data_IF_014152124096
#
_entry.id   IF_014152124096
#
_cell.length_a   1.000
_cell.length_b   1.000
_cell.length_c   1.000
_cell.angle_alpha   90.00
_cell.angle_beta   90.00
_cell.angle_gamma   90.00
#
_symmetry.space_group_name_H-M   'P 1'
#
loop_
_entity.id
_entity.type
_entity.pdbx_description
1 polymer ?
#
# COMPACT_ATOMS: atom_id res chain seq x y z
N UNK A 1 53.92 -29.91 16.84
CA UNK A 1 52.40 -29.58 17.23
C UNK A 1 51.93 -28.76 15.96
N UNK A 2 50.79 -29.24 15.41
CA UNK A 2 49.85 -28.79 13.94
C UNK A 2 48.72 -28.43 15.14
N UNK A 3 48.38 -26.89 14.89
CA UNK A 3 47.26 -26.66 14.83
C UNK A 3 45.88 -26.61 14.14
N UNK A 4 45.10 -27.26 14.19
CA UNK A 4 43.93 -27.21 13.11
C UNK A 4 43.10 -26.07 13.29
N UNK A 5 42.87 -25.17 12.93
CA UNK A 5 41.75 -24.39 13.03
C UNK A 5 40.26 -24.81 12.43
N UNK A 6 39.41 -25.22 12.93
CA UNK A 6 38.45 -25.12 12.67
C UNK A 6 37.29 -24.09 12.44
N UNK A 7 36.88 -24.30 11.30
CA UNK A 7 36.27 -23.25 10.50
C UNK A 7 34.25 -23.49 10.75
N UNK A 8 34.02 -22.41 11.62
CA UNK A 8 32.48 -23.19 12.20
C UNK A 8 31.74 -22.37 10.89
N UNK A 9 31.28 -23.13 10.13
CA UNK A 9 29.95 -22.71 9.16
C UNK A 9 28.89 -22.39 9.88
N UNK A 10 28.51 -21.36 10.13
CA UNK A 10 27.07 -20.61 10.34
C UNK A 10 26.20 -21.60 9.44
N UNK A 11 25.12 -22.52 10.12
CA UNK A 11 24.09 -22.27 9.00
C UNK A 11 23.04 -21.72 9.51
N UNK A 12 22.94 -21.10 8.59
CA UNK A 12 21.58 -19.84 8.28
C UNK A 12 20.34 -20.76 8.49
N UNK A 13 19.59 -21.11 9.09
CA UNK A 13 18.50 -22.00 9.69
C UNK A 13 17.07 -20.87 8.80
N UNK A 14 16.94 -20.61 7.89
CA UNK A 14 15.72 -20.52 7.32
C UNK A 14 14.60 -20.55 8.05
N UNK A 15 14.00 -19.44 9.00
CA UNK A 15 12.87 -20.08 9.62
C UNK A 15 11.52 -19.74 8.76
N UNK A 16 10.66 -20.85 8.63
CA UNK A 16 9.66 -21.30 7.69
C UNK A 16 8.63 -19.94 8.84
N UNK A 17 7.63 -19.48 8.40
CA UNK A 17 7.08 -18.43 8.99
C UNK A 17 6.29 -19.78 10.24
N UNK A 18 6.11 -18.92 11.12
CA UNK A 18 5.75 -19.22 12.24
C UNK A 18 4.54 -20.40 12.18
N UNK A 19 4.12 -21.08 12.26
CA UNK A 19 2.84 -22.56 12.51
C UNK A 19 0.99 -21.30 12.56
N UNK A 20 1.41 -20.05 13.48
CA UNK A 20 0.51 -19.35 14.06
C UNK A 20 -0.08 -18.08 12.00
N UNK A 21 1.15 -17.83 12.13
CA UNK A 21 1.00 -16.63 11.09
C UNK A 21 0.17 -17.66 9.40
N UNK A 22 0.65 -18.56 9.18
CA UNK A 22 -0.20 -19.83 7.62
C UNK A 22 -1.52 -19.86 8.91
N UNK A 23 -1.67 -20.22 9.38
CA UNK A 23 -2.74 -20.70 10.17
C UNK A 23 -4.35 -19.22 9.56
N UNK A 24 -3.61 -17.79 9.71
CA UNK A 24 -4.40 -16.74 9.61
C UNK A 24 -4.91 -16.99 8.30
N UNK A 25 -4.41 -17.46 7.13
CA UNK A 25 -4.54 -17.18 5.79
C UNK A 25 -5.43 -18.90 5.27
N UNK A 26 -5.76 -19.25 6.19
CA UNK A 26 -6.65 -20.75 5.64
C UNK A 26 -7.75 -20.46 5.59
N UNK A 27 -8.31 -19.36 6.25
CA UNK A 27 -10.18 -19.13 6.19
C UNK A 27 -10.26 -17.57 5.01
N UNK A 28 -9.10 -17.29 4.80
CA UNK A 28 -9.51 -16.25 3.87
C UNK A 28 -10.50 -16.07 2.62
N UNK A 29 -10.21 -17.33 1.66
CA UNK A 29 -11.26 -17.55 0.72
C UNK A 29 -12.59 -17.76 1.59
N UNK A 30 -12.60 -17.87 2.58
CA UNK A 30 -14.41 -17.59 3.39
C UNK A 30 -14.77 -16.81 3.54
N UNK A 31 -13.85 -15.41 3.51
CA UNK A 31 -14.39 -14.34 4.48
C UNK A 31 -15.07 -13.87 3.62
N UNK A 32 -16.14 -12.80 3.52
CA UNK A 32 -17.22 -11.64 2.44
C UNK A 32 -16.17 -10.90 2.46
N UNK A 33 -16.04 -10.97 0.90
CA UNK A 33 -15.82 -9.44 0.19
C UNK A 33 -16.51 -8.38 0.38
N UNK A 34 -15.22 -7.40 0.87
CA UNK A 34 -16.35 -5.75 0.18
C UNK A 34 -15.49 -5.22 -0.95
N UNK A 35 -16.45 -4.43 -1.97
CA UNK A 35 -15.99 -3.81 -2.94
C UNK A 35 -15.56 -2.59 -2.03
N UNK A 36 -14.56 -1.57 -2.85
CA UNK A 36 -14.73 -0.35 -2.37
C UNK A 36 -13.95 0.29 -3.53
N UNK A 37 -14.79 1.09 -3.79
CA UNK A 37 -14.15 2.51 -4.72
C UNK A 37 -13.83 3.97 -4.55
N UNK A 38 -13.81 4.81 -5.29
CA UNK A 38 -13.85 5.80 -4.58
C UNK A 38 -14.90 7.08 -3.74
N UNK A 39 -16.07 6.47 -4.15
CA UNK A 39 -16.84 6.79 -3.24
C UNK A 39 -17.11 6.27 -1.86
N UNK A 40 -16.44 5.41 -1.07
CA UNK A 40 -16.40 4.82 0.05
C UNK A 40 -15.99 5.34 1.37
N UNK A 41 -14.84 6.30 1.05
CA UNK A 41 -13.90 6.80 1.81
C UNK A 41 -14.54 8.49 1.63
N UNK A 42 -15.20 9.00 1.56
CA UNK A 42 -14.80 10.49 1.76
C UNK A 42 -14.69 11.27 2.56
N UNK A 43 -14.36 12.78 1.95
CA UNK A 43 -13.59 13.57 3.10
C UNK A 43 -14.36 13.70 4.37
N UNK A 44 -13.15 13.55 5.68
CA UNK A 44 -13.69 13.83 6.95
C UNK A 44 -14.48 12.39 7.48
N UNK A 45 -14.75 11.51 6.72
CA UNK A 45 -15.10 10.27 7.18
C UNK A 45 -14.12 9.19 8.03
N UNK A 46 -15.20 8.43 8.78
CA UNK A 46 -14.03 7.60 9.88
C UNK A 46 -14.55 6.40 9.29
N UNK A 47 -13.35 5.68 8.53
CA UNK A 47 -13.84 3.78 7.95
C UNK A 47 -12.71 2.92 8.68
N UNK A 48 -13.68 1.83 9.19
CA UNK A 48 -12.36 0.63 9.72
C UNK A 48 -12.70 -0.27 8.37
N UNK A 49 -11.64 -0.93 8.55
CA UNK A 49 -11.85 -2.51 7.42
C UNK A 49 -11.18 -3.26 8.24
N UNK A 50 -11.71 -4.19 8.81
CA UNK A 50 -11.91 -5.84 10.11
C UNK A 50 -11.46 -6.91 9.43
N UNK A 51 -10.71 -7.53 10.02
CA UNK A 51 -10.20 -9.09 9.31
C UNK A 51 -11.29 -10.16 8.82
N UNK A 52 -12.40 -9.92 9.41
CA UNK A 52 -13.54 -10.11 9.05
C UNK A 52 -14.03 -10.01 7.71
N UNK A 53 -13.39 -9.49 7.38
CA UNK A 53 -13.77 -9.20 5.46
C UNK A 53 -12.34 -8.96 4.90
N UNK A 54 -12.91 -9.24 3.40
CA UNK A 54 -11.34 -9.02 2.46
C UNK A 54 -12.04 -8.02 1.42
N UNK A 55 -11.16 -6.79 1.71
CA UNK A 55 -11.03 -5.71 0.89
C UNK A 55 -11.21 -5.90 -0.97
N UNK A 56 -12.31 -5.07 -1.50
CA UNK A 56 -11.03 -5.23 -2.69
C UNK A 56 -11.42 -3.83 -2.96
N UNK A 57 -10.11 -3.21 -3.82
CA UNK A 57 -10.02 -2.14 -4.44
C UNK A 57 -10.50 -2.07 -5.59
N UNK A 58 -11.36 -1.67 -6.13
CA UNK A 58 -11.79 -1.44 -7.58
C UNK A 58 -11.61 -0.06 -8.17
N UNK A 59 -10.25 0.22 -8.97
CA UNK A 59 -9.99 1.70 -9.31
C UNK A 59 -9.08 2.34 -8.06
N UNK A 60 -9.28 3.82 -8.26
CA UNK A 60 -8.41 4.25 -7.43
C UNK A 60 -9.34 4.71 -6.23
N UNK A 61 -9.06 4.43 -5.04
CA UNK A 61 -9.67 4.33 -3.72
C UNK A 61 -8.76 5.30 -3.17
N UNK A 62 -9.31 6.62 -2.80
CA UNK A 62 -8.84 7.77 -2.09
C UNK A 62 -9.33 7.77 -0.82
N UNK A 63 -8.67 8.07 -0.18
CA UNK A 63 -8.80 8.52 1.51
C UNK A 63 -8.44 9.74 1.39
N UNK A 64 -9.74 10.77 1.29
CA UNK A 64 -9.94 12.20 1.19
C UNK A 64 -9.10 13.05 2.36
N UNK A 65 -9.18 14.28 2.29
CA UNK A 65 -9.19 15.45 3.11
C UNK A 65 -9.75 15.05 4.81
N UNK A 66 -8.80 15.21 5.59
CA UNK A 66 -9.55 14.77 7.44
C UNK A 66 -10.58 13.05 7.23
N UNK A 67 -10.49 12.83 6.21
CA UNK A 67 -10.72 11.18 6.12
C UNK A 67 -9.68 10.53 6.91
N UNK A 68 -10.45 9.44 7.66
CA UNK A 68 -9.36 8.13 8.31
C UNK A 68 -10.09 6.93 7.91
N UNK A 69 -8.95 6.10 7.60
CA UNK A 69 -8.94 4.48 7.37
C UNK A 69 -8.15 3.91 8.36
N UNK A 70 -9.20 2.91 9.17
CA UNK A 70 -8.46 2.34 10.55
C UNK A 70 -8.34 0.85 9.93
N UNK A 71 -7.46 -0.08 9.30
CA UNK A 71 -7.08 -1.01 9.24
C UNK A 71 -6.77 -2.24 10.44
N UNK A 72 -7.69 -2.87 10.88
CA UNK A 72 -6.92 -3.94 11.80
C UNK A 72 -6.28 -4.98 11.20
N UNK A 73 -5.12 -5.54 12.33
CA UNK A 73 -4.30 -6.58 12.53
C UNK A 73 -4.82 -8.01 11.70
N UNK A 74 -4.20 -8.68 10.68
CA UNK A 74 -4.85 -9.75 9.87
C UNK A 74 -5.78 -9.17 8.58
N UNK A 75 -5.94 -8.29 8.22
CA UNK A 75 -7.07 -7.56 7.04
C UNK A 75 -6.05 -7.86 6.21
N UNK A 76 -6.95 -8.35 4.78
CA UNK A 76 -6.92 -8.75 3.41
C UNK A 76 -7.47 -7.92 2.65
N UNK A 77 -6.47 -7.41 2.02
CA UNK A 77 -6.70 -6.27 0.77
C UNK A 77 -6.68 -6.49 -0.44
N UNK A 78 -7.51 -6.58 -1.60
CA UNK A 78 -6.82 -7.15 -2.41
C UNK A 78 -7.02 -5.68 -3.74
N UNK A 79 -6.56 -5.72 -4.72
CA UNK A 79 -6.53 -4.55 -5.76
C UNK A 79 -7.50 -5.63 -6.68
N UNK A 80 -8.55 -5.29 -7.93
CA UNK A 80 -8.78 -5.38 -8.78
C UNK A 80 -7.63 -5.40 -9.90
N UNK A 81 -7.70 -6.20 -10.64
CA UNK A 81 -6.84 -6.15 -12.29
C UNK A 81 -7.33 -4.74 -12.60
N UNK A 82 -6.50 -3.65 -13.88
CA UNK A 82 -6.25 -2.99 -14.72
C UNK A 82 -5.76 -2.50 -15.24
N UNK A 83 -5.17 -1.37 -16.30
CA UNK A 83 -4.60 -0.83 -16.47
C UNK A 83 -4.62 0.16 -17.49
N UNK A 84 -3.51 1.27 -17.16
CA UNK A 84 -3.68 2.85 -17.34
C UNK A 84 -5.07 3.58 -16.78
N UNK A 85 -6.02 3.88 -17.12
CA UNK A 85 -7.03 4.70 -16.35
C UNK A 85 -7.75 4.15 -15.03
N UNK A 86 -7.71 2.70 -15.57
CA UNK A 86 -8.41 1.73 -14.47
C UNK A 86 -7.37 0.84 -13.95
N UNK A 87 -6.73 1.20 -13.55
CA UNK A 87 -5.94 0.75 -12.69
C UNK A 87 -5.93 1.51 -11.15
N UNK A 88 -6.41 0.12 -10.10
CA UNK A 88 -6.60 -0.04 -8.80
C UNK A 88 -5.37 -0.06 -8.29
N UNK A 89 -5.81 0.95 -6.57
CA UNK A 89 -4.74 1.69 -6.06
C UNK A 89 -5.24 2.21 -5.06
N UNK A 90 -4.64 2.11 -3.55
CA UNK A 90 -4.75 2.81 -2.73
C UNK A 90 -4.04 4.17 -2.31
N UNK A 91 -4.94 5.74 -2.42
CA UNK A 91 -4.20 7.08 -2.16
C UNK A 91 -4.88 7.46 -1.13
N UNK A 92 -4.02 7.80 -0.12
CA UNK A 92 -3.50 8.40 1.01
C UNK A 92 -3.59 10.02 0.51
N UNK A 93 -4.80 10.66 0.35
CA UNK A 93 -4.67 12.15 0.02
C UNK A 93 -4.38 13.11 1.37
N UNK A 94 -3.67 14.28 0.74
CA UNK A 94 -3.61 15.60 1.36
C UNK A 94 -4.32 15.89 2.75
N UNK A 95 -4.00 15.63 3.57
CA UNK A 95 -4.56 15.60 5.16
C UNK A 95 -5.81 14.45 5.32
N UNK A 96 -5.84 13.36 4.30
CA UNK A 96 -6.24 11.86 5.12
C UNK A 96 -5.66 11.14 5.88
N UNK A 97 -5.65 10.37 6.66
CA UNK A 97 -5.12 9.33 7.18
C UNK A 97 -5.05 7.96 7.08
N UNK A 98 -3.98 7.17 7.29
CA UNK A 98 -4.11 5.80 7.17
C UNK A 98 -3.70 5.09 8.87
N UNK A 99 -4.39 4.12 9.44
CA UNK A 99 -3.84 3.77 10.47
C UNK A 99 -4.04 1.76 10.16
N UNK A 100 -2.79 1.68 9.13
CA UNK A 100 -2.89 -0.12 8.81
C UNK A 100 -1.69 -0.17 10.19
N UNK A 101 -1.95 -0.63 11.37
CA UNK A 101 -1.19 -1.48 12.50
C UNK A 101 -1.55 -2.81 12.56
N UNK A 102 -0.92 -3.31 11.96
CA UNK A 102 -0.94 -4.99 11.82
C UNK A 102 0.19 -5.55 13.16
N UNK A 103 0.23 -6.36 13.22
CA UNK A 103 1.61 -7.51 14.33
C UNK A 103 2.16 -8.53 13.34
N UNK A 104 3.39 -8.75 13.99
CA UNK A 104 4.39 -10.01 13.80
C UNK A 104 3.35 -10.93 13.54
N UNK A 105 2.16 -11.24 14.29
CA UNK A 105 1.85 -12.80 13.71
C UNK A 105 0.42 -12.41 13.26
N UNK A 106 -0.44 -11.37 12.45
CA UNK A 106 -1.41 -10.98 12.01
C UNK A 106 -1.00 -9.43 11.49
N UNK A 107 0.01 -9.99 10.31
CA UNK A 107 0.38 -8.58 9.39
C UNK A 107 -0.80 -8.35 8.67
N UNK A 108 -1.04 -6.99 8.40
CA UNK A 108 -1.77 -6.62 7.17
C UNK A 108 -1.52 -7.14 5.58
N UNK A 109 -2.62 -7.52 4.59
CA UNK A 109 -1.68 -7.77 3.31
C UNK A 109 -2.80 -7.19 2.38
N UNK A 110 -1.65 -6.42 1.85
CA UNK A 110 -1.89 -5.52 0.30
C UNK A 110 -1.88 -6.31 -0.40
N UNK A 111 -2.70 -6.95 -1.54
CA UNK A 111 -1.97 -7.56 -3.07
C UNK A 111 -3.26 -7.65 -3.97
N UNK A 112 -3.09 -8.62 -5.20
CA UNK A 112 -3.77 -8.28 -6.08
C UNK A 112 -4.94 -8.97 -6.24
N UNK A 113 -5.99 -9.37 -6.97
CA UNK A 113 -7.29 -9.81 -6.87
C UNK A 113 -6.52 -11.40 -7.28
N UNK A 114 -6.01 -11.73 -7.83
CA UNK A 114 -5.46 -12.97 -8.60
C UNK A 114 -4.83 -13.88 -7.51
N UNK A 115 -3.80 -12.61 -6.44
CA UNK A 115 -2.96 -13.71 -5.50
C UNK A 115 -3.65 -14.71 -4.58
N UNK A 116 -3.29 -15.77 -4.83
CA UNK A 116 -3.68 -16.86 -4.09
C UNK A 116 -3.27 -16.79 -2.87
N UNK A 117 -2.98 -16.46 -1.91
CA UNK A 117 -2.56 -15.79 -0.45
C UNK A 117 -2.89 -17.49 0.36
N UNK A 118 -3.07 -18.51 0.36
CA UNK A 118 -3.44 -19.34 0.92
C UNK A 118 -2.38 -20.67 0.15
N UNK A 119 -1.65 -20.15 -0.67
CA UNK A 119 -0.70 -20.84 -1.43
C UNK A 119 0.67 -20.98 -0.77
N UNK A 120 1.89 -21.61 -0.13
CA UNK A 120 2.88 -21.53 0.47
C UNK A 120 3.67 -20.86 -0.50
N UNK A 121 3.66 -21.03 -1.64
CA UNK A 121 4.51 -20.10 -3.00
C UNK A 121 3.56 -18.69 -2.86
N UNK A 122 3.80 -17.69 -2.12
CA UNK A 122 2.68 -16.51 -1.79
C UNK A 122 3.66 -15.02 -3.42
N UNK A 123 5.15 -15.44 -3.28
CA UNK A 123 5.38 -15.11 -4.81
C UNK A 123 6.25 -15.67 -5.45
N UNK A 124 5.82 -16.02 -7.02
CA UNK A 124 6.78 -16.91 -7.70
C UNK A 124 7.28 -15.94 -8.43
N UNK A 125 8.33 -16.17 -9.30
CA UNK A 125 9.05 -15.54 -10.52
C UNK A 125 8.67 -15.68 -11.69
N UNK A 126 6.95 -16.32 -11.54
CA UNK A 126 6.73 -16.05 -12.75
C UNK A 126 5.97 -15.13 -13.70
N UNK A 127 5.63 -15.26 -14.72
CA UNK A 127 5.03 -13.93 -15.62
C UNK A 127 3.43 -14.05 -15.69
N UNK A 128 3.05 -12.92 -15.66
CA UNK A 128 2.84 -11.37 -14.66
C UNK A 128 2.41 -12.15 -13.24
N UNK A 129 3.78 -12.01 -12.33
CA UNK A 129 3.26 -11.93 -10.84
C UNK A 129 3.72 -10.73 -10.14
N UNK A 130 3.90 -9.45 -11.14
CA UNK A 130 4.29 -8.35 -10.83
C UNK A 130 3.50 -7.24 -11.33
N UNK A 131 2.83 -6.05 -11.24
CA UNK A 131 2.39 -5.14 -12.17
C UNK A 131 0.96 -5.16 -11.73
N UNK A 132 0.30 -5.66 -11.01
CA UNK A 132 -0.51 -6.12 -11.22
C UNK A 132 -1.47 -4.77 -10.67
N UNK A 133 -1.07 -4.28 -9.60
CA UNK A 133 -1.72 -2.95 -9.24
C UNK A 133 -1.29 -2.09 -8.51
N UNK A 134 -1.22 -0.84 -8.40
CA UNK A 134 -0.54 0.65 -8.64
C UNK A 134 0.32 0.71 -6.68
N UNK A 135 -0.24 -0.54 -5.80
CA UNK A 135 0.24 -0.22 -4.44
C UNK A 135 -0.06 0.93 -3.91
N UNK A 136 0.28 1.59 -2.42
CA UNK A 136 -0.02 2.57 -1.73
C UNK A 136 0.27 3.63 -1.81
N UNK A 137 -0.45 4.85 -1.76
CA UNK A 137 0.10 6.31 -2.09
C UNK A 137 -0.56 7.13 -1.07
N UNK A 138 0.67 7.57 -0.25
CA UNK A 138 0.68 8.61 0.67
C UNK A 138 0.86 10.27 0.39
N UNK A 139 0.26 11.32 0.28
CA UNK A 139 0.36 12.38 0.15
C UNK A 139 0.58 13.17 1.38
N UNK A 140 1.51 13.79 1.46
CA UNK A 140 1.23 14.45 3.07
C UNK A 140 1.31 16.12 2.89
N UNK A 141 1.56 16.60 3.77
CA UNK A 141 1.37 17.71 3.43
C UNK A 141 2.54 19.10 4.07
N UNK A 142 4.07 18.15 4.53
CA UNK A 142 4.93 18.96 4.72
C UNK A 142 5.81 19.74 3.15
N UNK A 143 6.66 20.71 3.76
CA UNK A 143 6.85 21.29 2.73
C UNK A 143 7.85 19.97 2.09
N UNK A 144 8.57 20.22 0.53
CA UNK A 144 9.67 19.32 -0.51
C UNK A 144 10.66 20.21 -0.77
N UNK A 145 11.58 19.66 -0.89
CA UNK A 145 12.92 20.33 -2.14
C UNK A 145 12.21 20.62 -3.37
N UNK A 146 12.01 20.15 -3.69
CA UNK A 146 11.13 20.39 -5.35
C UNK A 146 11.18 22.31 -5.52
N UNK A 147 12.62 22.85 -6.52
CA UNK A 147 12.11 23.74 -7.37
C UNK A 147 11.15 24.25 -7.28
N UNK A 148 10.53 25.14 -6.98
CA UNK A 148 9.65 26.03 -7.05
C UNK A 148 8.29 25.99 -5.99
N UNK A 149 8.82 25.27 -4.96
CA UNK A 149 7.93 24.77 -3.66
C UNK A 149 8.47 26.26 -3.02
N UNK A 150 7.50 27.26 -3.34
CA UNK A 150 7.55 28.01 -1.85
C UNK A 150 6.65 27.41 -0.51
N UNK A 151 6.98 27.84 0.41
CA UNK A 151 5.66 27.71 1.65
C UNK A 151 4.69 27.75 1.13
N UNK A 152 3.73 26.37 1.00
CA UNK A 152 2.17 26.98 0.93
C UNK A 152 1.80 26.32 -0.92
N UNK A 153 3.27 26.48 -1.49
CA UNK A 153 2.71 25.42 -2.96
C UNK A 153 2.67 23.69 -2.89
N UNK A 154 1.60 23.27 -3.52
CA UNK A 154 1.39 22.10 -4.08
C UNK A 154 1.95 21.69 -5.08
N UNK A 155 2.24 19.98 -5.39
CA UNK A 155 2.64 19.50 -6.50
C UNK A 155 1.72 18.04 -7.03
N UNK A 156 1.51 17.77 -7.82
CA UNK A 156 0.42 16.55 -8.50
C UNK A 156 1.71 15.34 -8.30
N UNK A 157 1.78 14.46 -8.02
CA UNK A 157 2.47 12.91 -8.06
C UNK A 157 1.73 12.58 -9.47
N UNK A 158 3.07 12.02 -9.94
CA UNK A 158 3.02 11.70 -11.39
C UNK A 158 2.43 9.92 -10.91
N UNK A 159 1.69 9.96 -11.54
CA UNK A 159 1.09 8.40 -11.61
C UNK A 159 -0.79 8.84 -11.14
N UNK A 160 -0.59 9.18 -10.02
CA UNK A 160 -2.12 9.14 -9.41
C UNK A 160 -2.62 10.83 -10.40
N UNK A 161 -1.72 11.60 -10.82
CA UNK A 161 -2.68 12.53 -11.47
C UNK A 161 -3.18 12.19 -12.69
N UNK A 162 -2.72 11.08 -13.92
CA UNK A 162 -2.70 10.62 -15.13
C UNK A 162 -4.29 9.84 -14.77
N UNK A 163 -4.57 9.70 -13.35
CA UNK A 163 -5.83 8.50 -13.20
C UNK A 163 -7.15 9.80 -12.64
N UNK A 164 -6.90 10.82 -12.77
CA UNK A 164 -7.84 11.70 -12.00
C UNK A 164 -8.27 12.36 -13.27
N UNK A 165 -9.71 12.95 -13.33
CA UNK A 165 -10.19 14.34 -13.79
C UNK A 165 -9.24 15.43 -14.06
N UNK A 166 -8.80 16.13 -14.99
CA UNK A 166 -8.35 17.44 -15.00
C UNK A 166 -8.93 18.35 -14.01
N UNK A 167 -8.02 19.00 -13.57
CA UNK A 167 -8.28 20.21 -12.30
C UNK A 167 -8.70 19.36 -10.89
N UNK A 168 -8.77 17.84 -10.79
CA UNK A 168 -8.96 16.83 -9.59
C UNK A 168 -7.47 17.35 -8.49
N UNK A 169 -7.88 18.01 -7.56
CA UNK A 169 -6.52 18.11 -6.48
C UNK A 169 -6.47 17.04 -5.52
N UNK A 170 -6.74 15.83 -5.61
CA UNK A 170 -6.38 14.64 -5.05
C UNK A 170 -5.18 13.83 -5.06
N UNK A 171 -4.56 14.43 -6.37
CA UNK A 171 -3.11 13.78 -6.18
C UNK A 171 -2.18 15.03 -6.01
N UNK A 172 -2.42 16.01 -4.96
CA UNK A 172 -1.49 16.94 -4.56
C UNK A 172 -0.79 16.49 -3.40
N UNK A 173 0.31 16.73 -3.43
CA UNK A 173 0.86 16.61 -2.51
C UNK A 173 1.78 17.67 -1.67
N UNK A 174 2.38 17.77 -0.77
CA UNK A 174 2.85 18.93 -0.18
C UNK A 174 2.44 20.35 0.77
N UNK A 175 3.41 21.03 0.86
CA UNK A 175 2.78 22.32 2.28
C UNK A 175 3.85 23.03 2.60
N UNK A 176 3.17 23.32 3.75
CA UNK A 176 3.84 24.29 4.72
C UNK A 176 3.44 23.15 6.47
N UNK A 177 3.64 22.01 6.36
CA UNK A 177 3.06 21.01 7.80
C UNK A 177 4.12 20.45 8.09
N UNK A 178 5.43 20.49 8.06
CA UNK A 178 6.26 20.25 8.29
C UNK A 178 6.47 18.47 9.59
N UNK A 179 5.07 18.55 10.30
CA UNK A 179 4.82 18.11 11.20
C UNK A 179 3.40 17.17 11.20
N UNK A 180 3.08 16.97 9.93
CA UNK A 180 2.15 16.01 8.85
C UNK A 180 2.34 14.81 9.56
N UNK A 181 1.04 14.40 10.22
CA UNK A 181 1.06 13.03 10.44
C UNK A 181 -0.02 12.15 9.33
N UNK A 182 0.87 11.98 8.70
CA UNK A 182 -0.65 10.84 7.54
C UNK A 182 -0.84 9.55 8.01
N UNK A 183 -0.50 9.22 9.69
CA UNK A 183 -0.95 7.95 10.24
C UNK A 183 0.51 6.65 10.07
N UNK A 184 0.10 5.60 10.37
CA UNK A 184 0.70 4.55 10.72
C UNK A 184 0.72 3.21 9.37
N UNK A 185 1.76 2.67 8.70
CA UNK A 185 2.12 1.32 8.46
C UNK A 185 3.15 0.96 9.21
N UNK A 186 2.17 -0.40 9.85
CA UNK A 186 3.31 -1.24 10.31
C UNK A 186 2.74 -2.58 10.30
N UNK A 187 3.67 -3.51 10.22
CA UNK A 187 3.75 -4.73 9.71
C UNK A 187 3.11 -4.80 8.72
N UNK A 188 2.57 -4.29 7.46
CA UNK A 188 2.17 -4.74 6.56
C UNK A 188 3.18 -5.85 5.12
N UNK A 189 2.35 -6.70 4.26
CA UNK A 189 3.16 -7.17 3.32
C UNK A 189 2.12 -6.39 2.28
N UNK A 190 2.94 -5.76 1.50
CA UNK A 190 2.34 -5.20 -0.07
C UNK A 190 3.18 -6.27 -1.30
N UNK A 191 2.50 -6.70 -2.24
CA UNK A 191 2.95 -7.76 -3.43
C UNK A 191 2.21 -7.17 -4.35
N UNK A 192 2.90 -7.69 -5.47
CA UNK A 192 2.55 -7.72 -6.58
C UNK A 192 2.28 -6.33 -7.18
N UNK A 193 2.82 -5.10 -7.29
CA UNK A 193 2.75 -3.87 -7.43
C UNK A 193 3.49 -3.65 -8.63
N UNK A 194 3.35 -2.54 -8.82
CA UNK A 194 4.17 -1.72 -10.07
C UNK A 194 3.53 -1.41 -11.63
N UNK A 195 2.28 -0.93 -11.59
CA UNK A 195 1.71 -1.27 -12.43
C UNK A 195 2.25 -0.01 -13.49
N UNK A 196 1.93 -0.11 -14.56
CA UNK A 196 2.74 0.89 -15.63
C UNK A 196 1.30 1.35 -16.01
N UNK A 197 0.88 2.54 -15.80
CA UNK A 197 0.22 3.58 -16.14
C UNK A 197 -0.08 4.93 -16.61
N UNK A 198 0.98 5.12 -17.01
CA UNK A 198 1.52 5.93 -18.48
C UNK A 198 1.89 5.32 -19.57
N UNK A 199 1.57 6.05 -21.17
CA UNK A 199 2.24 5.37 -22.38
C UNK A 199 3.39 5.56 -22.94
N UNK A 200 4.40 6.16 -21.55
CA UNK A 200 5.72 6.00 -21.57
C UNK A 200 5.99 4.32 -20.50
N UNK A 201 7.40 3.54 -20.88
CA UNK A 201 7.50 2.42 -19.82
C UNK A 201 8.03 3.45 -19.13
N UNK A 202 7.77 3.05 -17.50
CA UNK A 202 8.58 3.48 -16.17
C UNK A 202 7.42 4.69 -16.13
N UNK A 203 6.39 5.01 -16.33
CA UNK A 203 5.12 5.86 -15.98
C UNK A 203 4.34 4.89 -14.78
N UNK A 204 4.95 4.62 -13.32
CA UNK A 204 4.93 3.54 -12.62
C UNK A 204 4.51 4.07 -11.38
N UNK A 205 3.05 3.35 -10.86
CA UNK A 205 2.83 3.68 -9.17
C UNK A 205 3.56 2.36 -8.46
N UNK A 206 4.55 2.53 -7.44
CA UNK A 206 5.37 2.06 -6.91
C UNK A 206 4.44 1.55 -6.01
N UNK A 207 5.02 0.30 -4.78
CA UNK A 207 4.78 -0.64 -4.11
C UNK A 207 3.95 0.46 -2.80
N UNK A 208 4.99 1.24 -2.34
CA UNK A 208 4.86 2.51 -1.24
C UNK A 208 5.74 3.43 -1.94
N UNK A 209 4.12 4.67 -2.36
CA UNK A 209 5.03 5.65 -2.25
C UNK A 209 4.88 6.30 -1.42
N UNK A 210 5.81 7.66 -0.61
CA UNK A 210 5.70 8.31 0.11
C UNK A 210 6.13 10.09 -0.18
N UNK A 211 5.34 11.39 -0.23
CA UNK A 211 5.51 12.24 -0.92
C UNK A 211 4.73 13.46 0.11
N UNK A 212 6.14 13.94 0.51
CA UNK A 212 5.46 15.22 1.27
C UNK A 212 5.30 14.88 2.80
N UNK A 213 5.31 13.54 3.21
CA UNK A 213 4.86 12.73 4.28
C UNK A 213 5.88 13.46 5.65
N UNK A 214 5.36 13.97 6.70
CA UNK A 214 6.16 14.85 7.73
C UNK A 214 6.49 13.99 8.65
N UNK A 215 6.90 15.16 10.08
CA UNK A 215 7.79 14.19 10.90
C UNK A 215 6.56 13.78 11.97
N UNK A 216 5.37 13.45 12.15
CA UNK A 216 4.57 12.84 12.74
C UNK A 216 4.59 11.37 12.61
#
# INVERSE_FOLDING_TARGET
>A
MRTIIAALLAVFITLAPSREAAAQLDDVESRPEVTVTDHDIEAGDTVRWTADNVYILDGLVIVEEGATLHIDAGTVIKAEEGTGPDASALVIARGGKIFADGTLTQPIIFTAFQDNISSPDLLTNEDPDRGLWGGIVILGQAGTNNPGDAAGDYKEVEGVNELLPDGDTRAEYGGSVDDDDSGVIRYVSIRHTGINIGESDGNEIQGLTLVGVGAG
#
